data_IF_387234337729
#
_entry.id   IF_387234337729
#
_cell.length_a   1.000
_cell.length_b   1.000
_cell.length_c   1.000
_cell.angle_alpha   90.00
_cell.angle_beta   90.00
_cell.angle_gamma   90.00
#
_symmetry.space_group_name_H-M   'P 1'
#
loop_
_entity.id
_entity.type
_entity.pdbx_description
1 polymer ?
#
# COMPACT_ATOMS: atom_id res chain seq x y z
N UNK A 1 -13.29 3.94 -66.21
CA UNK A 1 -12.87 2.44 -66.65
C UNK A 1 -11.53 2.86 -66.02
N UNK A 2 -10.46 1.89 -65.16
CA UNK A 2 -9.15 2.37 -64.81
C UNK A 2 -8.47 2.62 -65.33
N UNK A 3 -6.99 3.35 -64.51
CA UNK A 3 -6.58 2.96 -63.61
C UNK A 3 -5.65 4.22 -62.56
N UNK A 4 -5.07 3.63 -62.00
CA UNK A 4 -4.50 5.32 -60.90
C UNK A 4 -2.64 5.13 -61.39
N UNK A 5 -1.82 6.34 -61.49
CA UNK A 5 -0.68 6.50 -60.61
C UNK A 5 -0.09 7.39 -59.84
N UNK A 6 0.70 7.28 -59.12
CA UNK A 6 1.23 8.56 -58.09
C UNK A 6 1.97 9.96 -58.79
N UNK A 7 2.28 10.69 -57.91
CA UNK A 7 3.14 11.93 -58.04
C UNK A 7 4.41 11.76 -57.32
N UNK A 8 4.92 13.11 -57.97
CA UNK A 8 6.67 13.69 -57.39
C UNK A 8 6.88 14.75 -58.27
N UNK A 9 7.03 16.05 -57.47
CA UNK A 9 8.08 17.01 -58.05
C UNK A 9 9.50 18.01 -58.21
N UNK A 10 9.85 18.57 -58.11
CA UNK A 10 11.38 18.82 -58.93
C UNK A 10 11.40 20.77 -58.39
N UNK A 11 12.48 21.01 -57.88
CA UNK A 11 13.54 22.25 -57.73
C UNK A 11 13.31 23.56 -58.07
N UNK A 12 14.36 24.55 -57.95
CA UNK A 12 14.42 25.52 -58.00
C UNK A 12 14.02 26.76 -56.94
N UNK A 13 14.86 27.93 -56.57
CA UNK A 13 16.50 28.13 -56.71
C UNK A 13 17.47 28.98 -55.57
N UNK A 14 18.67 28.98 -55.39
CA UNK A 14 19.52 29.88 -55.26
C UNK A 14 19.43 31.12 -54.52
N UNK A 15 20.25 31.54 -53.45
CA UNK A 15 21.33 32.77 -53.69
C UNK A 15 22.30 33.36 -52.64
N UNK A 16 22.98 33.61 -52.38
CA UNK A 16 24.21 34.79 -52.17
C UNK A 16 25.68 34.23 -51.07
N UNK A 17 26.70 34.64 -51.54
CA UNK A 17 27.56 34.42 -50.36
C UNK A 17 29.27 35.73 -50.12
N UNK A 18 29.69 35.65 -49.81
CA UNK A 18 31.13 34.92 -49.15
C UNK A 18 31.02 35.86 -47.76
N UNK A 19 32.30 36.15 -46.76
CA UNK A 19 33.59 36.40 -47.08
C UNK A 19 34.02 36.49 -45.85
N UNK A 20 35.67 35.79 -45.53
CA UNK A 20 36.12 36.46 -44.71
C UNK A 20 36.54 35.99 -42.96
N UNK A 21 37.29 36.13 -42.05
CA UNK A 21 39.19 35.71 -42.59
C UNK A 21 39.11 34.61 -41.51
N UNK A 22 40.36 34.25 -41.45
CA UNK A 22 41.16 32.80 -41.48
C UNK A 22 42.63 33.68 -40.20
N UNK A 23 42.92 33.10 -39.52
CA UNK A 23 43.99 33.51 -38.91
C UNK A 23 44.77 31.64 -38.10
N UNK A 24 45.42 31.23 -39.20
CA UNK A 24 46.20 30.18 -38.89
C UNK A 24 47.52 30.30 -39.08
N UNK A 25 48.25 30.12 -38.13
CA UNK A 25 49.84 29.56 -38.22
C UNK A 25 50.37 29.28 -36.65
N UNK A 26 51.37 27.91 -36.70
CA UNK A 26 51.98 27.60 -37.29
C UNK A 26 52.43 25.64 -37.44
N UNK A 27 52.86 25.38 -38.65
CA UNK A 27 52.67 24.07 -38.72
C UNK A 27 53.99 23.37 -38.43
N UNK A 28 54.71 22.45 -37.99
CA UNK A 28 55.62 21.67 -38.55
C UNK A 28 55.50 19.86 -38.34
N UNK A 29 55.92 19.67 -39.42
CA UNK A 29 56.57 17.98 -39.40
C UNK A 29 56.35 16.75 -38.28
N UNK A 30 56.10 15.28 -38.88
CA UNK A 30 56.38 14.72 -39.73
C UNK A 30 55.83 13.71 -40.26
N UNK A 31 55.27 12.86 -41.54
CA UNK A 31 55.50 11.65 -41.81
C UNK A 31 53.93 10.90 -41.60
N UNK A 32 54.10 9.34 -42.62
CA UNK A 32 52.76 8.61 -42.82
C UNK A 32 53.38 7.57 -41.85
N UNK A 33 52.02 6.95 -41.43
CA UNK A 33 51.42 5.77 -41.09
C UNK A 33 50.46 5.16 -41.38
N UNK A 34 50.20 5.06 -42.76
CA UNK A 34 48.92 4.18 -43.13
C UNK A 34 48.12 3.29 -42.79
N UNK A 35 47.61 3.43 -41.29
CA UNK A 35 46.86 2.42 -40.38
C UNK A 35 45.36 2.51 -40.98
N UNK A 36 44.82 1.67 -41.88
CA UNK A 36 43.30 1.58 -43.17
C UNK A 36 42.37 1.26 -41.80
N UNK A 37 42.30 1.74 -40.94
CA UNK A 37 40.91 1.92 -40.02
C UNK A 37 39.19 1.75 -41.19
N UNK A 38 39.36 0.91 -41.00
CA UNK A 38 37.80 0.57 -41.74
C UNK A 38 36.48 0.73 -40.36
N UNK A 39 35.91 1.94 -40.50
CA UNK A 39 34.64 2.54 -39.92
C UNK A 39 34.10 0.92 -39.06
N UNK A 40 34.04 -0.33 -39.76
CA UNK A 40 32.99 -1.34 -39.20
C UNK A 40 33.67 -2.38 -38.18
N UNK A 41 35.31 -1.71 -38.36
CA UNK A 41 35.98 -2.38 -37.01
C UNK A 41 36.10 -1.61 -36.17
N UNK A 42 35.54 -0.88 -36.00
CA UNK A 42 35.41 0.94 -34.72
C UNK A 42 34.02 -0.05 -34.40
N UNK A 43 32.94 0.18 -35.21
CA UNK A 43 32.00 0.16 -34.70
C UNK A 43 31.49 -1.49 -34.13
N UNK A 44 32.57 -2.28 -34.28
CA UNK A 44 31.92 -3.95 -33.49
C UNK A 44 32.83 -3.69 -32.74
N UNK A 45 34.13 -2.98 -32.18
CA UNK A 45 34.62 -2.93 -31.13
C UNK A 45 33.95 -2.12 -29.86
N UNK A 46 33.55 -1.20 -30.20
CA UNK A 46 32.52 -0.01 -29.30
C UNK A 46 31.00 -1.49 -28.91
N UNK A 47 30.51 -1.81 -30.15
CA UNK A 47 29.44 -3.02 -29.95
C UNK A 47 29.94 -4.24 -28.73
N UNK A 48 31.05 -4.85 -28.91
CA UNK A 48 31.75 -5.34 -28.46
C UNK A 48 31.98 -4.79 -26.49
N UNK A 49 32.46 -3.71 -26.78
CA UNK A 49 32.68 -2.83 -24.85
C UNK A 49 31.45 -2.25 -24.75
N UNK A 50 30.36 -1.95 -24.99
CA UNK A 50 29.38 -1.58 -24.40
C UNK A 50 28.92 -2.95 -24.32
N UNK A 51 28.48 -4.20 -24.85
CA UNK A 51 28.07 -5.51 -24.49
C UNK A 51 29.07 -6.39 -23.53
N UNK A 52 30.29 -6.39 -23.51
CA UNK A 52 31.04 -6.59 -21.96
C UNK A 52 30.78 -5.41 -20.95
N UNK A 53 30.41 -4.08 -21.35
CA UNK A 53 30.19 -3.11 -19.95
C UNK A 53 28.74 -3.83 -19.55
N UNK A 54 28.08 -4.17 -20.41
CA UNK A 54 26.72 -4.52 -19.79
C UNK A 54 26.36 -5.55 -19.01
N UNK A 55 27.22 -6.56 -19.40
CA UNK A 55 27.52 -7.45 -19.04
C UNK A 55 28.12 -7.64 -17.58
N UNK A 56 29.29 -6.80 -17.77
CA UNK A 56 30.06 -7.03 -16.39
C UNK A 56 28.99 -5.91 -15.09
N UNK A 57 28.39 -4.47 -15.59
CA UNK A 57 27.38 -4.33 -14.80
C UNK A 57 26.38 -5.07 -14.43
N UNK A 58 25.97 -6.00 -15.20
CA UNK A 58 24.71 -7.06 -15.12
C UNK A 58 25.28 -7.72 -13.56
N UNK A 59 26.46 -8.22 -13.95
CA UNK A 59 27.37 -9.19 -12.97
C UNK A 59 28.21 -8.67 -11.71
N UNK A 60 28.34 -6.99 -11.76
CA UNK A 60 28.26 -6.85 -10.39
C UNK A 60 26.92 -6.31 -9.81
N UNK A 61 25.81 -5.90 -10.41
CA UNK A 61 24.18 -6.06 -9.75
C UNK A 61 24.33 -7.41 -9.23
N UNK A 62 24.28 -8.53 -10.09
CA UNK A 62 23.88 -9.78 -9.51
C UNK A 62 24.52 -9.69 -8.20
N UNK A 63 26.10 -9.62 -8.07
CA UNK A 63 26.94 -9.82 -6.95
C UNK A 63 26.42 -8.78 -5.91
N UNK A 64 25.44 -7.49 -5.79
CA UNK A 64 25.05 -7.31 -4.62
C UNK A 64 24.61 -7.66 -4.29
N UNK A 65 22.97 -8.88 -4.39
CA UNK A 65 22.34 -9.26 -3.95
C UNK A 65 22.77 -10.57 -3.54
N UNK A 66 24.16 -11.27 -3.12
CA UNK A 66 24.80 -11.96 -2.53
C UNK A 66 25.35 -11.31 -1.04
N UNK A 67 24.24 -11.32 -0.43
CA UNK A 67 24.59 -11.02 1.27
C UNK A 67 25.29 -12.49 1.69
N UNK A 68 26.84 -12.20 2.08
CA UNK A 68 26.88 -12.93 3.17
C UNK A 68 27.23 -12.22 4.59
N UNK A 69 26.96 -13.32 5.27
CA UNK A 69 26.51 -12.75 6.84
C UNK A 69 27.93 -12.39 7.84
N UNK A 70 27.62 -10.94 7.97
CA UNK A 70 28.73 -10.36 8.96
C UNK A 70 27.73 -11.08 10.25
N UNK A 71 28.80 -10.72 10.90
CA UNK A 71 27.88 -11.15 12.36
C UNK A 71 27.77 -9.66 12.99
N UNK A 72 26.55 -9.00 13.18
CA UNK A 72 26.04 -7.44 13.64
C UNK A 72 26.34 -7.73 14.97
N UNK A 73 26.63 -7.13 15.87
CA UNK A 73 26.18 -6.94 17.23
C UNK A 73 24.72 -7.03 17.87
N UNK A 74 24.29 -7.58 18.72
CA UNK A 74 22.88 -7.45 18.89
C UNK A 74 22.17 -6.24 19.78
N UNK A 75 22.37 -4.94 18.80
CA UNK A 75 21.81 -3.67 19.40
C UNK A 75 20.48 -4.15 18.72
N UNK A 76 18.98 -4.45 18.50
CA UNK A 76 17.91 -4.05 17.51
C UNK A 76 17.38 -2.83 17.68
N UNK A 77 17.66 -2.07 16.92
CA UNK A 77 17.57 -0.74 17.04
C UNK A 77 15.45 -1.04 16.49
N UNK A 78 15.01 -0.35 17.12
CA UNK A 78 13.03 -0.82 17.15
C UNK A 78 12.28 -0.43 16.20
N UNK A 79 11.59 -1.15 15.74
CA UNK A 79 10.93 -0.14 14.55
C UNK A 79 9.97 0.93 14.96
N UNK A 80 10.60 2.01 14.18
CA UNK A 80 9.61 3.08 14.76
C UNK A 80 8.70 3.75 14.63
N UNK A 81 8.32 2.76 13.58
CA UNK A 81 6.69 2.70 12.79
C UNK A 81 6.11 2.44 13.92
N UNK A 82 5.90 1.56 15.02
CA UNK A 82 5.22 1.04 16.03
C UNK A 82 5.12 2.13 17.35
N UNK A 83 5.83 3.23 17.83
CA UNK A 83 5.98 4.06 18.46
C UNK A 83 5.29 5.59 18.43
N UNK A 84 4.83 5.45 17.18
CA UNK A 84 3.84 6.88 16.53
C UNK A 84 2.67 6.89 17.90
N UNK A 85 2.69 7.79 19.06
CA UNK A 85 2.07 7.88 20.10
C UNK A 85 1.46 6.75 20.67
N UNK A 86 1.35 5.60 20.45
CA UNK A 86 0.76 4.50 21.01
C UNK A 86 0.62 4.32 23.11
N UNK A 87 1.64 5.48 23.08
CA UNK A 87 2.27 4.54 25.03
C UNK A 87 1.38 6.01 25.27
N UNK A 88 0.85 7.17 24.21
CA UNK A 88 0.46 8.65 24.93
C UNK A 88 -1.09 8.75 24.58
N UNK A 89 -1.33 7.93 23.75
CA UNK A 89 -3.22 8.09 23.08
C UNK A 89 -3.69 6.94 24.20
N UNK A 90 -2.76 5.95 24.37
CA UNK A 90 -3.21 4.91 26.03
C UNK A 90 -3.61 5.38 27.21
N UNK A 91 -3.42 6.51 27.39
CA UNK A 91 -2.78 7.50 28.80
C UNK A 91 -3.77 8.43 28.76
N UNK A 92 -3.88 9.41 27.41
CA UNK A 92 -4.99 10.27 27.57
C UNK A 92 -6.61 9.36 26.99
N UNK A 93 -6.63 8.40 26.70
CA UNK A 93 -7.64 7.60 27.23
C UNK A 93 -8.15 6.80 28.37
N UNK A 94 -6.71 7.00 29.44
CA UNK A 94 -7.56 6.52 30.32
C UNK A 94 -7.92 7.94 31.25
N UNK A 95 -8.97 7.80 31.60
CA UNK A 95 -10.05 8.29 32.67
C UNK A 95 -9.47 7.07 34.25
N UNK A 96 -9.26 7.47 35.38
CA UNK A 96 -9.39 6.51 36.59
C UNK A 96 -10.13 5.25 35.89
N UNK A 97 -9.29 4.56 36.62
CA UNK A 97 -10.13 3.02 36.40
C UNK A 97 -11.61 3.00 37.30
N UNK A 98 -12.69 3.54 36.84
CA UNK A 98 -13.99 3.05 37.07
C UNK A 98 -14.12 1.52 36.51
N UNK A 99 -14.23 0.45 37.34
CA UNK A 99 -14.43 -0.75 36.85
C UNK A 99 -15.91 -0.82 37.36
N UNK A 100 -16.50 -0.53 35.69
CA UNK A 100 -17.98 -0.70 35.34
C UNK A 100 -18.10 -2.60 35.47
N UNK A 101 -18.43 -3.47 35.91
CA UNK A 101 -18.67 -4.73 35.31
C UNK A 101 -18.84 -4.94 34.44
N UNK A 102 -17.81 -5.14 33.29
CA UNK A 102 -17.79 -6.08 31.86
C UNK A 102 -18.51 -7.12 32.44
N UNK A 103 -19.41 -7.60 32.30
CA UNK A 103 -20.21 -8.96 32.09
C UNK A 103 -19.11 -9.41 31.00
N UNK A 104 -18.60 -10.13 30.98
CA UNK A 104 -18.00 -11.14 29.70
C UNK A 104 -19.15 -11.50 28.69
N UNK A 105 -19.09 -11.03 27.69
CA UNK A 105 -19.50 -11.65 26.39
C UNK A 105 -19.13 -13.28 26.17
N UNK A 106 -20.33 -14.31 26.05
CA UNK A 106 -19.81 -15.85 25.63
C UNK A 106 -18.59 -16.01 25.42
N UNK A 107 -17.66 -16.71 25.83
CA UNK A 107 -16.50 -17.46 25.10
C UNK A 107 -16.41 -17.84 23.94
N UNK A 108 -17.51 -17.75 23.41
CA UNK A 108 -17.86 -18.47 21.85
C UNK A 108 -17.31 -16.78 20.80
N UNK A 109 -17.54 -15.58 21.65
CA UNK A 109 -17.55 -14.21 21.10
C UNK A 109 -15.98 -13.88 20.87
N UNK A 110 -14.88 -14.63 20.99
CA UNK A 110 -13.61 -14.65 20.48
C UNK A 110 -12.80 -15.72 19.34
N UNK A 111 -14.26 -16.94 19.23
CA UNK A 111 -13.76 -17.77 18.63
C UNK A 111 -14.50 -17.24 16.93
N UNK A 112 -13.48 -18.25 16.13
CA UNK A 112 -13.91 -17.94 14.47
C UNK A 112 -15.26 -18.55 14.40
N UNK A 113 -16.32 -17.75 13.47
CA UNK A 113 -17.29 -18.95 13.33
C UNK A 113 -17.24 -18.95 11.93
N UNK A 114 -16.95 -20.09 11.74
CA UNK A 114 -16.40 -20.65 10.35
C UNK A 114 -16.19 -22.47 10.87
N UNK A 115 -16.93 -23.41 9.47
CA UNK A 115 -16.24 -24.40 9.67
C UNK A 115 -15.38 -24.79 8.24
N UNK A 116 -14.01 -25.25 8.44
CA UNK A 116 -13.08 -24.94 7.36
C UNK A 116 -13.35 -25.84 6.11
N UNK A 117 -14.52 -26.91 6.56
CA UNK A 117 -14.66 -27.24 5.34
C UNK A 117 -15.93 -26.56 4.17
N UNK A 118 -17.00 -26.00 5.33
CA UNK A 118 -17.67 -25.06 4.14
C UNK A 118 -17.44 -23.94 3.66
N UNK A 119 -15.99 -23.27 3.80
CA UNK A 119 -16.12 -22.36 2.79
C UNK A 119 -15.83 -22.20 1.83
N UNK A 120 -16.14 -20.52 0.70
CA UNK A 120 -16.99 -20.86 -0.64
C UNK A 120 -15.21 -20.83 -0.84
N UNK A 121 -15.17 -20.97 -2.86
CA UNK A 121 -14.21 -21.35 -3.83
C UNK A 121 -14.47 -19.81 -4.52
N UNK A 122 -13.42 -19.37 -4.66
CA UNK A 122 -12.56 -18.48 -6.01
C UNK A 122 -13.52 -18.91 -7.27
N UNK A 123 -13.59 -18.17 -8.24
CA UNK A 123 -13.62 -18.64 -9.54
C UNK A 123 -12.74 -19.80 -10.58
N UNK A 124 -11.33 -19.94 -9.59
CA UNK A 124 -10.14 -20.72 -10.37
C UNK A 124 -10.38 -22.22 -9.58
N UNK A 125 -10.87 -21.92 -8.30
CA UNK A 125 -10.68 -23.16 -6.93
C UNK A 125 -9.32 -23.44 -6.97
N UNK A 126 -8.55 -22.07 -6.32
CA UNK A 126 -7.17 -21.80 -6.05
C UNK A 126 -7.28 -21.50 -4.46
N UNK A 127 -8.12 -20.89 -3.81
CA UNK A 127 -8.35 -20.15 -2.84
C UNK A 127 -10.06 -20.63 -1.81
N UNK A 128 -10.13 -20.62 -1.05
CA UNK A 128 -11.38 -21.21 0.18
C UNK A 128 -11.54 -19.78 0.67
N UNK A 129 -12.72 -18.99 0.69
CA UNK A 129 -13.04 -17.61 1.42
C UNK A 129 -14.66 -17.90 2.28
N UNK A 130 -13.98 -17.27 3.30
CA UNK A 130 -14.83 -16.92 4.71
C UNK A 130 -15.29 -16.10 5.25
N UNK A 131 -16.72 -15.32 4.61
CA UNK A 131 -17.19 -14.30 4.87
C UNK A 131 -17.49 -14.00 6.83
N UNK A 132 -17.10 -12.69 7.47
CA UNK A 132 -17.57 -12.15 8.41
C UNK A 132 -17.14 -13.31 9.83
N UNK A 133 -16.27 -13.82 10.10
CA UNK A 133 -15.68 -15.22 10.67
C UNK A 133 -15.95 -14.89 12.11
N UNK A 134 -15.29 -13.35 12.38
CA UNK A 134 -15.22 -12.06 13.92
C UNK A 134 -15.94 -11.25 13.46
N UNK A 135 -16.82 -10.73 14.12
CA UNK A 135 -17.40 -9.67 13.82
C UNK A 135 -17.44 -8.85 15.19
N UNK A 136 -16.95 -7.38 14.94
CA UNK A 136 -16.95 -6.22 16.15
C UNK A 136 -18.73 -6.15 16.82
N UNK A 137 -18.60 -5.71 17.65
CA UNK A 137 -19.60 -5.80 18.45
C UNK A 137 -20.86 -4.73 17.70
N UNK A 138 -20.28 -3.41 17.02
CA UNK A 138 -20.92 -2.13 16.77
C UNK A 138 -20.40 -2.15 15.51
N UNK A 139 -20.22 -2.89 15.04
CA UNK A 139 -20.15 -3.29 13.64
C UNK A 139 -20.96 -2.67 13.00
N UNK A 140 -22.58 -3.70 12.81
CA UNK A 140 -23.27 -3.75 11.80
C UNK A 140 -24.13 -2.18 12.36
N UNK A 141 -23.83 -1.84 13.56
CA UNK A 141 -24.41 -0.25 13.70
C UNK A 141 -23.95 0.90 12.84
N UNK A 142 -22.86 0.54 13.09
CA UNK A 142 -21.50 1.65 12.48
C UNK A 142 -21.73 2.13 10.50
N UNK A 143 -22.01 0.65 10.25
CA UNK A 143 -22.29 0.41 9.09
C UNK A 143 -23.76 1.34 8.35
N UNK A 144 -24.74 0.99 9.45
CA UNK A 144 -26.02 1.61 9.43
C UNK A 144 -25.67 3.33 9.11
N UNK A 145 -24.85 4.10 10.30
CA UNK A 145 -24.52 5.04 10.74
C UNK A 145 -23.63 5.61 9.40
N UNK A 146 -22.51 4.96 9.01
CA UNK A 146 -21.51 5.90 8.52
C UNK A 146 -22.05 5.15 6.84
N UNK A 147 -21.85 6.00 5.66
CA UNK A 147 -21.88 5.81 4.54
C UNK A 147 -19.99 5.16 3.88
N UNK A 148 -19.62 5.23 4.54
CA UNK A 148 -18.07 4.58 4.18
C UNK A 148 -17.54 3.74 5.13
N UNK A 149 -17.06 2.40 4.50
CA UNK A 149 -16.48 1.59 5.11
C UNK A 149 -14.93 1.22 5.07
N UNK A 150 -14.02 1.57 5.99
CA UNK A 150 -12.56 1.12 5.01
C UNK A 150 -12.16 -0.70 4.95
N UNK A 151 -11.61 -1.02 3.84
CA UNK A 151 -11.69 -2.12 3.46
C UNK A 151 -10.09 -2.30 3.54
N UNK A 152 -9.59 -3.21 4.15
CA UNK A 152 -8.54 -3.59 3.97
C UNK A 152 -7.94 -5.18 4.34
N UNK A 153 -6.14 -5.53 4.18
CA UNK A 153 -6.14 -6.79 3.77
C UNK A 153 -4.48 -7.11 4.48
N UNK A 154 -4.43 -7.98 5.09
CA UNK A 154 -3.09 -8.55 5.67
C UNK A 154 -3.22 -10.32 5.96
N UNK A 155 -1.61 -10.93 5.80
CA UNK A 155 -1.77 -11.91 6.25
C UNK A 155 -1.09 -11.61 7.66
N UNK A 156 -0.60 -12.53 8.27
CA UNK A 156 -0.31 -12.79 9.68
C UNK A 156 0.58 -11.94 9.80
N UNK A 157 1.67 -11.73 8.99
CA UNK A 157 3.09 -11.17 9.97
C UNK A 157 3.04 -9.51 9.77
N UNK A 158 1.98 -8.84 9.35
CA UNK A 158 1.84 -7.51 9.08
C UNK A 158 0.24 -7.23 9.69
N UNK A 159 -0.59 -7.71 10.70
CA UNK A 159 -1.23 -7.96 11.63
C UNK A 159 -1.39 -7.09 12.59
N UNK A 160 -0.19 -6.81 13.13
CA UNK A 160 0.21 -5.78 13.92
C UNK A 160 -0.36 -4.24 13.31
N UNK A 161 0.17 -4.06 12.42
CA UNK A 161 0.05 -2.57 11.74
C UNK A 161 -1.12 -1.99 11.46
N UNK A 162 -2.41 -3.14 12.03
CA UNK A 162 -4.02 -2.90 11.85
C UNK A 162 -4.40 -2.02 13.39
N UNK A 163 -3.47 -2.32 14.44
CA UNK A 163 -3.70 -1.47 15.48
C UNK A 163 -3.92 0.32 15.22
N UNK A 164 -2.77 0.40 14.42
CA UNK A 164 -2.83 2.19 14.32
C UNK A 164 -3.61 2.83 13.30
N UNK A 165 -4.28 1.80 12.26
CA UNK A 165 -5.35 2.01 11.28
C UNK A 165 -6.33 2.23 11.86
N UNK A 166 -6.87 1.28 13.15
CA UNK A 166 -7.77 1.37 13.86
C UNK A 166 -7.95 2.36 14.71
N UNK A 167 -7.13 2.74 15.42
CA UNK A 167 -6.97 3.93 16.03
C UNK A 167 -7.09 5.16 15.65
N UNK A 168 -7.06 5.47 13.76
CA UNK A 168 -7.19 6.52 13.35
C UNK A 168 -8.73 6.44 12.78
N UNK A 169 -9.20 5.46 12.24
CA UNK A 169 -10.46 5.31 11.41
C UNK A 169 -11.77 5.06 12.71
N UNK A 170 -12.80 6.36 12.02
CA UNK A 170 -13.80 6.08 13.38
C UNK A 170 -14.69 5.32 12.69
N UNK A 171 -15.22 5.05 12.23
CA UNK A 171 -16.40 4.00 11.54
C UNK A 171 -16.22 2.31 11.80
N UNK A 172 -16.89 1.57 10.57
CA UNK A 172 -16.62 0.34 9.83
C UNK A 172 -15.40 -0.10 9.11
N UNK A 173 -14.91 -1.08 10.00
CA UNK A 173 -13.73 -1.55 8.94
C UNK A 173 -14.13 -3.10 8.59
N UNK A 174 -13.66 -3.58 7.62
CA UNK A 174 -13.56 -4.66 6.76
C UNK A 174 -12.32 -5.19 6.71
N UNK A 175 -11.36 -6.45 7.06
CA UNK A 175 -10.22 -6.64 7.57
C UNK A 175 -10.15 -8.08 6.91
N UNK A 176 -9.54 -8.88 5.30
CA UNK A 176 -9.49 -9.75 4.65
C UNK A 176 -8.09 -10.12 5.53
N UNK A 177 -8.30 -11.31 5.94
CA UNK A 177 -7.07 -12.17 6.74
C UNK A 177 -7.19 -13.25 5.80
N UNK A 178 -5.18 -13.55 5.23
CA UNK A 178 -5.10 -15.08 5.18
C UNK A 178 -4.02 -15.35 5.84
N UNK A 179 -4.02 -17.03 5.80
CA UNK A 179 -3.31 -18.04 6.96
C UNK A 179 -3.36 -19.21 5.24
N UNK A 180 -1.78 -19.95 6.16
CA UNK A 180 -1.66 -21.51 4.85
C UNK A 180 -1.30 -22.22 6.36
N UNK A 181 -2.34 -23.32 6.42
CA UNK A 181 -2.17 -24.45 7.19
C UNK A 181 -2.55 -24.19 8.60
N UNK A 182 -2.29 -25.28 9.23
CA UNK A 182 -2.77 -25.16 11.33
C UNK A 182 -1.65 -23.95 11.63
N UNK A 183 0.08 -23.53 11.51
CA UNK A 183 0.65 -22.80 12.07
C UNK A 183 0.13 -21.62 12.04
N UNK A 184 -0.06 -21.53 10.96
CA UNK A 184 -0.11 -19.47 10.89
C UNK A 184 -2.08 -19.51 11.04
N UNK A 185 -2.73 -20.48 11.05
CA UNK A 185 -4.13 -20.47 11.74
C UNK A 185 -4.20 -20.21 13.10
N UNK A 186 -3.48 -21.24 13.81
CA UNK A 186 -3.18 -21.55 15.38
C UNK A 186 -2.68 -19.64 16.05
N UNK A 187 -1.69 -19.38 15.26
CA UNK A 187 -1.42 -18.16 15.48
C UNK A 187 -2.03 -17.01 15.10
N UNK A 188 -2.73 -17.06 14.31
CA UNK A 188 -3.73 -15.58 13.86
C UNK A 188 -4.72 -15.90 14.63
N UNK A 189 -5.29 -16.97 15.16
CA UNK A 189 -6.84 -16.94 16.18
C UNK A 189 -6.17 -16.69 17.22
N UNK A 190 -4.99 -16.70 18.01
CA UNK A 190 -4.10 -16.02 19.27
C UNK A 190 -3.68 -14.95 18.82
N UNK A 191 -3.45 -14.44 18.03
CA UNK A 191 -3.30 -12.76 18.08
C UNK A 191 -4.88 -11.95 17.56
N UNK A 192 -5.36 -12.90 16.89
CA UNK A 192 -7.06 -12.24 16.87
C UNK A 192 -7.65 -12.09 18.61
N UNK A 193 -7.87 -12.75 19.26
CA UNK A 193 -7.20 -12.44 20.82
C UNK A 193 -6.60 -11.66 21.34
N UNK A 194 -5.39 -11.06 21.66
CA UNK A 194 -5.04 -10.09 21.47
C UNK A 194 -5.74 -9.06 21.65
N UNK A 195 -5.72 -8.70 19.82
CA UNK A 195 -6.29 -7.79 19.40
C UNK A 195 -7.81 -6.97 20.00
N UNK A 196 -8.21 -8.05 20.14
CA UNK A 196 -9.67 -7.58 20.75
C UNK A 196 -9.76 -6.88 22.40
N UNK A 197 -9.06 -8.25 22.93
CA UNK A 197 -8.67 -7.75 24.10
C UNK A 197 -8.07 -6.48 24.20
N UNK A 198 -6.74 -5.78 23.66
CA UNK A 198 -5.86 -4.61 24.00
C UNK A 198 -6.67 -3.75 22.92
N UNK A 199 -7.67 -4.04 21.96
CA UNK A 199 -7.79 -2.65 21.28
C UNK A 199 -9.26 -2.88 21.61
N UNK A 200 -10.26 -1.90 22.06
CA UNK A 200 -11.46 -1.44 21.77
C UNK A 200 -11.51 -1.24 20.27
N UNK A 201 -10.86 -0.12 19.61
CA UNK A 201 -10.80 0.60 18.57
C UNK A 201 -11.18 -0.81 17.67
N UNK A 202 -10.72 -2.30 17.86
CA UNK A 202 -11.07 -3.32 16.91
C UNK A 202 -12.15 -4.03 17.18
N UNK A 203 -12.15 -4.77 18.41
CA UNK A 203 -12.96 -4.92 18.99
C UNK A 203 -14.70 -5.05 18.88
N UNK A 204 -14.37 -3.74 18.67
CA UNK A 204 -16.27 -2.84 18.61
C UNK A 204 -16.55 -2.49 16.84
N UNK A 205 -15.44 -2.41 16.09
CA UNK A 205 -15.69 -1.81 14.61
C UNK A 205 -15.44 -2.60 13.52
N UNK A 206 -14.17 -3.75 13.76
CA UNK A 206 -13.48 -4.26 12.53
C UNK A 206 -14.71 -5.54 12.52
N UNK A 207 -15.31 -5.99 11.41
CA UNK A 207 -15.13 -7.38 10.87
C UNK A 207 -14.25 -8.31 9.63
N UNK A 208 -14.03 -9.25 10.44
CA UNK A 208 -12.55 -10.31 9.68
C UNK A 208 -13.36 -11.24 8.77
N UNK A 209 -12.39 -11.23 7.56
CA UNK A 209 -12.85 -12.39 6.43
C UNK A 209 -11.70 -13.09 6.83
N UNK A 210 -11.83 -14.78 6.48
CA UNK A 210 -10.43 -15.25 6.18
C UNK A 210 -10.26 -16.27 4.44
N UNK A 211 -9.12 -16.00 4.20
CA UNK A 211 -8.77 -17.08 2.81
C UNK A 211 -8.12 -17.68 3.04
N UNK A 212 -7.74 -18.87 3.16
CA UNK A 212 -7.21 -19.86 3.17
C UNK A 212 -6.97 -20.69 1.82
N UNK A 213 -5.66 -20.84 1.15
CA UNK A 213 -4.74 -21.79 0.00
C UNK A 213 -5.49 -23.26 -0.25
N UNK A 214 -5.59 -23.46 -1.23
CA UNK A 214 -6.12 -25.09 -1.41
C UNK A 214 -4.89 -25.81 -1.63
N UNK A 215 -4.04 -25.76 -1.54
CA UNK A 215 -2.52 -26.34 -1.44
C UNK A 215 -1.84 -26.17 -0.49
N UNK A 216 -2.23 -25.58 0.50
CA UNK A 216 -2.13 -25.59 2.25
C UNK A 216 -2.96 -25.29 3.15
N UNK A 217 -4.38 -25.92 3.23
CA UNK A 217 -5.48 -25.26 4.23
C UNK A 217 -5.29 -25.79 5.31
N UNK A 218 -6.00 -25.25 6.46
CA UNK A 218 -6.34 -25.52 7.62
C UNK A 218 -6.91 -27.00 7.91
N UNK A 219 -6.08 -27.75 8.61
CA UNK A 219 -6.79 -29.50 9.01
C UNK A 219 -7.58 -29.31 10.38
N UNK A 220 -7.55 -28.27 11.21
CA UNK A 220 -8.16 -27.96 12.60
C UNK A 220 -9.24 -27.27 12.28
N UNK A 221 -10.26 -27.22 13.04
CA UNK A 221 -11.27 -26.34 13.12
C UNK A 221 -10.82 -24.96 14.09
N UNK A 222 -11.87 -23.87 14.00
CA UNK A 222 -11.41 -23.12 15.08
C UNK A 222 -10.89 -23.69 16.75
N UNK A 223 -10.57 -22.85 17.17
CA UNK A 223 -10.38 -23.54 18.84
C UNK A 223 -10.56 -21.68 19.53
N UNK A 224 -11.20 -21.96 21.15
CA UNK A 224 -11.09 -20.87 21.84
C UNK A 224 -9.63 -21.09 22.47
N UNK A 225 -8.91 -19.67 22.51
CA UNK A 225 -7.63 -19.49 22.39
C UNK A 225 -7.51 -18.64 24.34
N UNK A 226 -6.90 -19.28 24.79
CA UNK A 226 -6.76 -18.15 26.50
C UNK A 226 -5.20 -17.94 26.03
N UNK A 227 -5.03 -16.21 26.86
CA UNK A 227 -3.78 -15.73 27.30
C UNK A 227 -3.83 -15.47 28.21
N UNK A 228 -2.72 -14.95 28.51
CA UNK A 228 -2.18 -15.21 30.48
C UNK A 228 -2.97 -14.12 30.88
N UNK A 229 -3.30 -13.93 32.20
CA UNK A 229 -3.79 -12.71 32.83
C UNK A 229 -3.34 -11.71 32.85
N UNK A 230 -1.84 -11.52 32.63
CA UNK A 230 -0.96 -10.03 31.91
C UNK A 230 -1.15 -9.70 30.54
N UNK A 231 -1.29 -9.14 30.02
CA UNK A 231 -1.18 -8.87 28.32
C UNK A 231 -0.12 -7.42 28.27
N UNK A 232 0.74 -7.25 27.32
CA UNK A 232 1.42 -6.20 27.37
C UNK A 232 0.70 -5.56 25.71
N UNK A 233 0.01 -4.69 26.05
CA UNK A 233 -1.22 -4.40 24.89
C UNK A 233 -0.05 -3.08 24.40
N UNK A 234 1.13 -2.42 24.68
CA UNK A 234 1.59 -1.53 24.14
C UNK A 234 2.85 -1.81 23.50
N UNK A 235 2.68 -3.41 23.14
CA UNK A 235 3.53 -3.71 21.87
C UNK A 235 3.44 -4.87 21.05
N UNK A 236 2.30 -4.74 19.95
CA UNK A 236 1.49 -5.72 19.22
C UNK A 236 2.19 -6.32 18.38
N UNK A 237 3.43 -5.36 17.97
CA UNK A 237 4.38 -6.57 16.89
C UNK A 237 5.48 -7.40 17.28
N UNK A 238 5.93 -7.35 18.92
CA UNK A 238 6.67 -7.98 19.77
C UNK A 238 6.34 -9.07 19.95
N UNK A 239 4.68 -9.23 20.49
CA UNK A 239 3.33 -9.82 20.82
C UNK A 239 3.55 -11.02 19.61
N UNK A 240 3.51 -10.01 18.51
CA UNK A 240 3.34 -11.14 17.27
C UNK A 240 3.97 -12.11 16.84
N UNK A 241 5.23 -11.43 16.95
CA UNK A 241 6.64 -12.04 16.58
C UNK A 241 6.77 -13.18 18.42
N UNK A 242 6.46 -13.17 19.82
CA UNK A 242 6.62 -14.13 20.38
C UNK A 242 5.27 -15.10 19.73
N UNK A 243 4.47 -14.46 19.43
CA UNK A 243 3.30 -16.04 19.02
C UNK A 243 3.70 -16.36 17.87
N UNK A 244 4.48 -16.03 17.19
CA UNK A 244 4.97 -16.92 15.54
C UNK A 244 6.01 -17.43 15.97
N UNK A 245 6.59 -17.58 17.27
CA UNK A 245 8.49 -18.30 17.70
C UNK A 245 7.90 -19.66 17.36
N UNK A 246 6.86 -19.74 17.09
CA UNK A 246 6.65 -21.89 16.92
C UNK A 246 6.89 -21.69 15.15
N UNK A 247 6.25 -21.00 14.75
CA UNK A 247 5.89 -21.16 12.73
C UNK A 247 7.43 -22.05 12.68
N UNK A 248 7.50 -23.08 11.76
CA UNK A 248 8.39 -23.89 11.87
C UNK A 248 9.29 -23.23 10.06
N UNK A 249 10.32 -23.84 9.98
CA UNK A 249 10.90 -23.49 8.86
C UNK A 249 10.83 -23.83 7.45
N UNK A 250 9.71 -24.84 7.53
CA UNK A 250 9.07 -25.82 6.47
C UNK A 250 7.79 -24.40 5.94
N UNK A 251 7.16 -23.57 6.80
CA UNK A 251 6.23 -23.12 7.06
C UNK A 251 6.86 -21.99 6.29
N UNK A 252 8.12 -21.01 7.34
CA UNK A 252 8.50 -19.77 6.99
C UNK A 252 9.33 -20.26 5.13
N UNK A 253 9.84 -21.28 4.80
CA UNK A 253 9.90 -21.37 3.02
C UNK A 253 8.65 -21.55 2.34
N UNK A 254 7.62 -22.31 2.62
CA UNK A 254 6.50 -22.37 1.61
C UNK A 254 6.20 -20.57 1.78
N UNK A 255 5.85 -19.77 2.53
CA UNK A 255 6.01 -18.36 2.54
C UNK A 255 6.34 -17.70 1.40
N UNK A 256 8.01 -18.08 1.72
CA UNK A 256 8.54 -17.25 0.46
C UNK A 256 8.51 -17.80 -1.09
N UNK A 257 8.02 -19.03 -1.09
CA UNK A 257 7.77 -19.71 -2.35
C UNK A 257 5.81 -19.51 -2.97
N UNK A 258 5.27 -19.10 -2.19
CA UNK A 258 3.83 -19.00 -2.17
C UNK A 258 3.19 -17.57 -2.02
N UNK A 259 3.12 -16.45 -3.93
CA UNK A 259 2.99 -15.84 -3.68
C UNK A 259 1.41 -15.09 -2.97
N UNK A 260 1.68 -14.43 -2.31
CA UNK A 260 0.68 -13.38 -1.60
C UNK A 260 -0.49 -13.01 -2.24
N UNK A 261 -1.85 -13.67 -2.27
CA UNK A 261 -2.92 -13.75 -3.19
C UNK A 261 -3.77 -12.12 -3.51
N UNK A 262 -3.21 -10.73 -2.87
CA UNK A 262 -3.24 -9.29 -2.88
C UNK A 262 -5.15 -8.84 -3.16
N UNK A 263 -5.05 -9.18 -4.71
CA UNK A 263 -6.35 -8.85 -4.93
C UNK A 263 -7.35 -9.66 -4.52
N UNK A 264 -7.54 -10.83 -4.43
CA UNK A 264 -8.77 -11.80 -3.79
C UNK A 264 -8.78 -10.94 -2.70
N UNK A 265 -7.60 -10.77 -1.96
CA UNK A 265 -7.57 -9.92 -0.38
C UNK A 265 -8.62 -8.60 -0.54
N UNK A 266 -7.97 -7.98 -1.63
CA UNK A 266 -8.95 -6.61 -1.59
C UNK A 266 -10.27 -6.72 -2.25
N UNK A 267 -10.58 -8.08 -2.89
CA UNK A 267 -12.18 -8.35 -3.21
C UNK A 267 -12.54 -8.23 -2.34
N UNK A 268 -12.25 -9.60 -1.37
CA UNK A 268 -12.63 -9.95 -0.39
C UNK A 268 -13.02 -8.75 0.91
N UNK A 269 -11.62 -8.26 1.02
CA UNK A 269 -12.08 -7.07 2.26
C UNK A 269 -13.47 -5.56 1.92
N UNK A 270 -13.10 -5.49 0.84
CA UNK A 270 -13.98 -4.51 -0.37
C UNK A 270 -15.99 -5.35 0.35
N UNK A 271 -15.49 -6.56 -0.09
CA UNK A 271 -17.34 -7.44 -0.16
C UNK A 271 -18.05 -7.85 1.26
N UNK A 272 -17.27 -7.43 1.94
CA UNK A 272 -17.37 -7.81 3.38
C UNK A 272 -17.63 -5.79 3.94
N UNK A 273 -17.33 -5.35 3.40
CA UNK A 273 -18.10 -3.80 4.20
C UNK A 273 -19.22 -4.03 3.72
N UNK A 274 -20.22 -2.82 4.82
CA UNK A 274 -21.93 -3.41 4.64
C UNK A 274 -22.43 -1.40 4.48
N UNK A 275 -21.99 -0.82 3.91
CA UNK A 275 -22.37 0.55 3.27
C UNK A 275 -21.88 1.10 1.90
N UNK A 276 -22.20 1.92 1.45
CA UNK A 276 -22.59 2.48 0.36
C UNK A 276 -21.06 2.89 -0.97
N UNK A 277 -20.24 2.95 0.18
CA UNK A 277 -18.75 3.69 -0.24
C UNK A 277 -17.90 2.42 0.50
N UNK A 278 -17.08 2.61 -0.20
CA UNK A 278 -15.75 1.97 0.14
C UNK A 278 -14.35 2.61 0.20
N UNK A 279 -13.62 2.75 1.36
CA UNK A 279 -12.16 3.33 1.30
C UNK A 279 -11.02 2.04 1.20
N UNK A 280 -10.28 1.40 -0.12
CA UNK A 280 -9.77 0.35 -0.20
C UNK A 280 -8.35 0.93 0.47
N UNK A 281 -7.40 0.42 1.58
CA UNK A 281 -6.32 0.85 1.79
C UNK A 281 -5.42 -0.41 2.06
N UNK A 282 -3.96 -0.62 2.12
CA UNK A 282 -3.27 -1.71 2.85
C UNK A 282 -3.24 -1.44 4.06
N UNK A 283 -2.81 -2.62 4.83
CA UNK A 283 -3.04 -2.52 6.04
C UNK A 283 -2.30 -1.49 7.19
N UNK A 284 -0.96 -0.89 6.56
CA UNK A 284 0.10 -0.16 6.94
C UNK A 284 0.11 1.13 6.32
N UNK A 285 -1.21 1.67 5.62
CA UNK A 285 -2.20 2.82 5.65
C UNK A 285 -2.32 3.68 6.68
N UNK A 286 -2.13 4.46 7.53
CA UNK A 286 -3.01 5.14 8.27
C UNK A 286 -3.63 6.52 8.03
N UNK A 287 -5.05 6.31 8.08
CA UNK A 287 -5.71 7.37 8.22
C UNK A 287 -5.37 8.70 8.38
N UNK A 288 -5.78 10.28 8.13
CA UNK A 288 -5.75 11.34 8.74
C UNK A 288 -6.71 10.96 10.22
N UNK A 289 -5.94 11.90 10.92
CA UNK A 289 -7.54 12.52 12.29
C UNK A 289 -8.78 12.83 11.51
N UNK A 290 -9.91 12.43 12.31
CA UNK A 290 -11.49 12.89 11.94
C UNK A 290 -11.29 12.52 10.53
N UNK A 291 -10.49 11.60 9.77
CA UNK A 291 -10.91 11.41 8.02
C UNK A 291 -12.43 10.91 8.22
N UNK A 292 -12.92 10.01 9.15
CA UNK A 292 -14.02 8.91 8.57
C UNK A 292 -15.25 9.85 8.67
N UNK A 293 -15.35 10.97 9.82
CA UNK A 293 -16.23 11.96 10.01
C UNK A 293 -16.88 13.18 8.67
N UNK A 294 -15.44 13.77 8.65
CA UNK A 294 -15.47 14.29 7.23
C UNK A 294 -15.26 13.98 6.07
N UNK A 295 -15.41 12.87 6.05
CA UNK A 295 -15.42 12.05 4.48
C UNK A 295 -17.16 11.75 4.64
N UNK A 296 -17.69 11.01 5.94
CA UNK A 296 -18.92 10.76 5.97
C UNK A 296 -20.34 11.89 5.28
N UNK A 297 -19.75 13.02 6.34
CA UNK A 297 -20.41 14.50 5.91
C UNK A 297 -20.13 14.83 4.26
N UNK A 298 -19.43 14.62 3.96
CA UNK A 298 -19.23 14.85 2.20
C UNK A 298 -20.10 13.88 1.41
N UNK A 299 -19.75 12.74 1.87
CA UNK A 299 -20.59 11.43 1.08
C UNK A 299 -21.94 11.42 1.62
N UNK A 300 -22.66 12.18 2.40
CA UNK A 300 -23.91 11.90 2.69
C UNK A 300 -24.67 13.42 1.99
N UNK A 301 -23.63 13.96 0.89
CA UNK A 301 -24.22 14.86 -0.31
C UNK A 301 -23.80 15.03 -1.09
N UNK A 302 -23.18 13.28 -1.53
CA UNK A 302 -22.44 13.22 -3.26
C UNK A 302 -24.01 12.38 -3.79
N UNK A 303 -23.53 12.96 -5.16
CA UNK A 303 -25.04 12.56 -6.03
C UNK A 303 -24.27 12.05 -7.03
N UNK A 304 -22.58 11.73 -7.62
CA UNK A 304 -22.27 10.96 -8.53
C UNK A 304 -21.97 9.77 -8.39
N UNK A 305 -22.63 8.82 -9.17
CA UNK A 305 -22.78 7.55 -9.34
C UNK A 305 -21.55 6.91 -9.81
N UNK A 306 -20.76 7.48 -10.68
CA UNK A 306 -19.85 7.29 -11.04
C UNK A 306 -18.33 8.07 -10.71
N UNK A 307 -17.90 8.67 -9.60
CA UNK A 307 -17.21 9.18 -9.03
C UNK A 307 -16.31 8.40 -8.14
N UNK A 308 -14.60 8.75 -8.05
CA UNK A 308 -13.65 8.02 -7.23
C UNK A 308 -13.36 9.07 -6.79
N UNK A 309 -12.98 9.37 -5.58
CA UNK A 309 -12.10 10.13 -4.61
C UNK A 309 -10.72 9.85 -3.97
N UNK A 310 -9.77 10.25 -4.58
CA UNK A 310 -8.42 9.91 -4.67
C UNK A 310 -7.91 10.65 -3.25
N UNK A 311 -7.65 10.26 -2.95
CA UNK A 311 -7.09 10.24 -0.83
C UNK A 311 -5.36 10.72 -0.78
N UNK A 312 -5.15 11.90 -1.34
CA UNK A 312 -3.53 11.67 -1.61
C UNK A 312 -2.65 11.53 -0.22
N UNK A 313 -1.99 10.18 -0.31
CA UNK A 313 -1.28 9.24 0.40
C UNK A 313 0.48 9.45 0.71
N UNK A 314 0.80 9.93 1.46
CA UNK A 314 1.98 10.31 1.85
C UNK A 314 3.17 9.50 2.71
N UNK A 315 4.44 9.01 2.42
CA UNK A 315 5.19 8.45 3.65
C UNK A 315 5.76 9.37 4.39
N UNK A 316 6.02 9.10 5.40
CA UNK A 316 6.63 9.91 6.59
C UNK A 316 8.36 9.48 6.93
N UNK A 317 8.76 10.59 7.47
CA UNK A 317 10.07 10.38 8.32
C UNK A 317 9.89 9.81 9.66
N UNK A 318 10.60 8.83 10.03
CA UNK A 318 10.75 7.76 10.82
C UNK A 318 10.53 8.14 12.32
N UNK A 319 11.10 9.64 11.99
CA UNK A 319 12.08 10.56 13.21
C UNK A 319 10.93 11.55 13.69
N UNK A 320 9.31 12.08 13.13
CA UNK A 320 8.85 12.82 12.76
C UNK A 320 7.13 12.20 13.28
N UNK A 321 6.34 12.61 14.00
CA UNK A 321 5.12 12.87 14.69
C UNK A 321 4.36 12.68 13.51
N UNK A 322 3.01 11.47 13.27
CA UNK A 322 2.10 12.34 12.67
C UNK A 322 1.34 13.60 12.63
N UNK A 323 1.28 13.97 11.34
CA UNK A 323 0.82 15.55 11.26
C UNK A 323 -0.45 15.40 11.56
N UNK A 324 -0.67 16.18 12.72
CA UNK A 324 -2.42 16.86 13.13
C UNK A 324 -3.21 16.76 12.11
N UNK A 325 -2.92 17.58 10.65
CA UNK A 325 -3.64 18.14 9.27
C UNK A 325 -2.85 18.15 8.34
N UNK A 326 -3.68 18.88 7.24
CA UNK A 326 -3.03 18.71 6.05
C UNK A 326 -2.00 19.91 6.15
N UNK A 327 -1.81 21.11 7.00
CA UNK A 327 -1.42 22.39 7.07
C UNK A 327 -0.11 21.45 7.71
N UNK A 328 -0.03 20.92 8.66
CA UNK A 328 1.31 20.20 8.94
C UNK A 328 2.35 18.95 8.51
N UNK A 329 1.15 18.51 7.64
CA UNK A 329 1.71 17.03 6.40
C UNK A 329 2.81 18.34 5.61
N UNK A 330 2.15 19.51 4.84
CA UNK A 330 2.89 20.33 3.94
C UNK A 330 3.98 20.66 4.45
N UNK A 331 4.00 21.28 5.98
CA UNK A 331 5.15 21.91 6.34
C UNK A 331 6.43 20.38 6.56
N UNK A 332 6.16 19.39 6.81
CA UNK A 332 6.55 18.28 6.94
C UNK A 332 7.79 18.01 5.62
N UNK A 333 6.25 17.85 4.37
CA UNK A 333 6.55 18.04 2.94
C UNK A 333 7.92 19.01 2.82
N UNK A 334 7.62 20.27 2.58
CA UNK A 334 8.86 21.52 2.35
C UNK A 334 9.82 20.86 2.89
N UNK A 335 9.94 20.11 4.41
CA UNK A 335 11.00 19.62 4.88
C UNK A 335 11.79 18.77 4.67
N UNK A 336 11.44 17.68 3.23
CA UNK A 336 12.14 16.78 3.02
C UNK A 336 11.30 15.79 3.92
N UNK A 337 10.76 15.85 5.59
CA UNK A 337 10.25 15.05 6.59
C UNK A 337 8.86 14.44 5.55
N UNK A 338 8.59 14.59 5.27
CA UNK A 338 7.06 13.84 4.32
C UNK A 338 7.52 13.79 2.37
N UNK A 339 7.03 12.80 1.81
CA UNK A 339 6.70 12.75 0.62
C UNK A 339 5.66 11.85 -0.20
N UNK A 340 5.30 12.41 -1.15
CA UNK A 340 3.85 11.09 -1.73
C UNK A 340 4.24 9.94 -1.92
N UNK A 341 3.74 9.38 -1.72
CA UNK A 341 3.51 7.46 -0.98
C UNK A 341 4.39 7.33 -2.82
N UNK A 342 4.92 5.82 -2.40
CA UNK A 342 5.94 5.40 -3.22
C UNK A 342 6.95 6.39 -4.37
N UNK A 343 7.71 7.83 -4.09
CA UNK A 343 8.02 8.54 -4.74
C UNK A 343 9.49 8.49 -5.34
N UNK A 344 9.80 7.61 -4.70
CA UNK A 344 11.71 7.55 -4.42
C UNK A 344 11.25 6.24 -5.15
N UNK A 345 10.40 5.19 -5.02
CA UNK A 345 10.55 3.46 -5.55
C UNK A 345 10.07 3.68 -6.69
N UNK A 346 9.01 4.27 -7.08
CA UNK A 346 7.94 4.12 -8.11
C UNK A 346 7.13 4.90 -8.88
N UNK A 347 7.73 6.33 -8.93
CA UNK A 347 6.86 7.69 -9.41
C UNK A 347 5.45 7.80 -9.88
N UNK A 348 5.38 7.11 -10.43
CA UNK A 348 3.78 6.53 -11.69
C UNK A 348 3.17 6.12 -11.04
N UNK A 349 3.01 5.55 -10.04
CA UNK A 349 2.24 4.96 -8.67
C UNK A 349 1.06 5.91 -8.51
N UNK A 350 1.84 7.26 -8.25
CA UNK A 350 0.83 8.00 -7.59
C UNK A 350 0.61 9.24 -8.31
N UNK A 351 1.15 9.40 -9.45
CA UNK A 351 2.05 10.66 -10.21
C UNK A 351 0.64 11.63 -10.81
N UNK A 352 -0.72 10.55 -11.53
CA UNK A 352 -1.63 11.68 -11.46
C UNK A 352 -2.46 12.65 -10.89
N UNK A 353 -2.20 11.83 -9.34
CA UNK A 353 -2.97 12.68 -7.97
C UNK A 353 -2.16 14.28 -7.95
N UNK A 354 -1.69 14.64 -8.97
CA UNK A 354 -0.72 16.28 -9.25
C UNK A 354 -0.31 16.56 -7.37
N UNK A 355 0.24 15.85 -6.60
CA UNK A 355 0.75 16.43 -5.03
C UNK A 355 0.89 17.93 -5.46
N UNK A 356 1.58 18.69 -6.69
CA UNK A 356 1.91 20.21 -6.71
C UNK A 356 1.19 20.53 -6.33
N UNK A 357 0.36 20.24 -7.30
CA UNK A 357 -1.10 21.60 -6.94
C UNK A 357 -1.54 21.06 -5.66
N UNK A 358 -2.11 19.95 -5.07
CA UNK A 358 -2.94 19.71 -4.09
C UNK A 358 -2.11 20.35 -2.67
N UNK A 359 -0.85 20.34 -2.91
CA UNK A 359 -0.05 21.32 -1.99
C UNK A 359 0.00 22.97 -1.86
N UNK A 360 -1.08 23.65 -2.76
CA UNK A 360 -1.51 24.78 -2.61
C UNK A 360 -2.33 25.31 -2.02
N UNK A 361 -3.17 24.31 -1.82
CA UNK A 361 -4.54 24.39 -1.13
C UNK A 361 -4.69 25.25 0.02
N UNK A 362 -3.08 25.02 0.80
CA UNK A 362 -2.86 25.67 2.42
C UNK A 362 -2.40 27.01 2.17
N UNK A 363 -2.31 27.62 0.85
CA UNK A 363 -1.91 29.34 0.29
C UNK A 363 -3.23 29.80 1.32
N UNK A 364 -2.67 31.21 2.35
CA UNK A 364 -3.90 31.72 2.80
C UNK A 364 -4.86 32.53 1.72
N UNK A 365 -4.56 32.36 0.42
CA UNK A 365 -5.36 33.23 -0.64
C UNK A 365 -5.68 32.11 -1.56
N UNK A 366 -5.78 31.05 -1.40
CA UNK A 366 -5.96 29.93 -2.18
C UNK A 366 -7.82 30.09 -2.27
N UNK A 367 -8.53 29.23 -3.05
CA UNK A 367 -9.89 29.07 -2.71
C UNK A 367 -10.62 28.36 -1.76
N UNK A 368 -9.72 27.10 -1.75
CA UNK A 368 -9.90 26.11 -0.31
C UNK A 368 -9.10 26.52 1.11
N UNK A 369 -8.65 27.26 1.00
CA UNK A 369 -7.79 27.75 2.60
C UNK A 369 -8.60 27.46 3.68
N UNK A 370 -9.85 28.18 3.35
CA UNK A 370 -10.57 27.76 4.55
C UNK A 370 -11.29 26.10 4.95
N UNK A 371 -11.16 25.75 3.87
CA UNK A 371 -11.80 24.19 3.91
C UNK A 371 -10.40 22.90 4.65
N UNK A 372 -9.21 23.70 4.27
CA UNK A 372 -7.92 23.25 4.85
C UNK A 372 -7.73 23.55 6.52
N UNK A 373 -7.92 24.87 7.12
CA UNK A 373 -8.24 25.33 8.19
C UNK A 373 -9.21 24.85 8.82
N UNK A 374 -10.39 24.40 8.40
CA UNK A 374 -11.59 23.93 9.28
C UNK A 374 -11.75 22.07 9.12
N UNK A 375 -10.63 21.45 8.25
CA UNK A 375 -10.79 20.30 8.31
C UNK A 375 -11.67 19.55 7.68
N UNK A 376 -12.53 20.39 6.25
CA UNK A 376 -14.20 20.14 5.78
C UNK A 376 -13.36 19.53 5.01
N UNK A 377 -13.84 18.42 4.08
CA UNK A 377 -13.08 17.48 2.55
C UNK A 377 -14.19 18.42 2.10
N UNK A 378 -12.55 18.35 0.62
CA UNK A 378 -13.90 18.46 -0.46
C UNK A 378 -12.90 18.58 -1.58
N UNK A 379 -13.38 18.58 -3.01
CA UNK A 379 -12.44 18.44 -4.34
C UNK A 379 -11.40 19.19 -4.58
N UNK A 380 -10.08 19.13 -3.96
CA UNK A 380 -9.02 19.98 -4.65
C UNK A 380 -9.13 20.34 -5.99
N UNK A 381 -9.18 19.21 -7.23
CA UNK A 381 -9.14 19.81 -8.38
C UNK A 381 -9.18 17.93 -9.15
N UNK A 382 -9.73 17.90 -10.18
CA UNK A 382 -10.26 17.08 -11.00
C UNK A 382 -8.64 16.13 -11.80
N UNK A 383 -8.80 14.42 -11.49
CA UNK A 383 -7.96 13.68 -11.93
C UNK A 383 -7.86 13.09 -13.56
N UNK A 384 -7.46 14.21 -14.28
CA UNK A 384 -7.83 14.62 -15.86
C UNK A 384 -7.12 14.00 -16.43
N UNK A 385 -5.61 13.35 -16.24
CA UNK A 385 -4.01 13.12 -16.99
C UNK A 385 -4.46 11.08 -16.96
N UNK A 386 -5.10 10.14 -17.92
CA UNK A 386 -4.68 9.09 -17.35
C UNK A 386 -2.82 8.78 -17.57
N UNK A 387 -2.49 8.11 -16.38
CA UNK A 387 -0.91 7.70 -16.25
C UNK A 387 -0.84 6.21 -16.39
N UNK A 388 -0.54 5.56 -17.32
CA UNK A 388 0.15 4.56 -17.10
C UNK A 388 0.68 3.94 -15.96
N UNK A 389 -0.11 2.96 -14.93
CA UNK A 389 0.23 2.12 -13.60
C UNK A 389 0.02 2.82 -12.46
N UNK A 390 -0.73 3.81 -12.71
CA UNK A 390 -1.70 4.74 -11.80
C UNK A 390 -2.49 3.87 -10.87
N UNK A 391 -2.20 3.83 -9.24
CA UNK A 391 -2.52 3.13 -8.55
C UNK A 391 -3.26 3.55 -7.09
N UNK A 392 -3.92 4.94 -7.04
CA UNK A 392 -4.20 4.96 -6.11
C UNK A 392 -4.83 4.66 -4.99
N UNK A 393 -4.76 5.28 -3.89
CA UNK A 393 -5.80 5.31 -2.59
C UNK A 393 -7.02 6.20 -2.94
N UNK A 394 -8.22 5.71 -2.82
CA UNK A 394 -9.27 6.11 -3.07
C UNK A 394 -10.73 5.87 -2.75
N UNK A 395 -11.83 6.49 -2.61
CA UNK A 395 -12.94 6.47 -1.93
C UNK A 395 -13.98 6.13 -3.40
N UNK A 396 -15.07 5.19 -3.41
CA UNK A 396 -16.42 5.12 -4.41
C UNK A 396 -16.97 4.41 -4.20
N UNK A 397 -18.48 4.17 -4.91
CA UNK A 397 -19.21 3.16 -4.99
C UNK A 397 -18.95 1.85 -4.57
N UNK A 398 -19.41 0.79 -4.21
CA UNK A 398 -18.60 -0.58 -4.58
C UNK A 398 -19.48 -0.94 -5.91
N UNK A 399 -19.83 -0.40 -6.77
CA UNK A 399 -19.90 -0.97 -7.84
C UNK A 399 -18.91 -0.46 -9.23
N UNK A 400 -18.00 -0.28 -8.43
CA UNK A 400 -16.60 -0.09 -9.15
C UNK A 400 -16.30 -2.23 -9.67
N UNK A 401 -15.11 -2.06 -10.61
CA UNK A 401 -14.85 -3.47 -11.04
C UNK A 401 -14.21 -4.09 -9.91
N UNK A 402 -14.05 -5.57 -9.92
CA UNK A 402 -13.28 -6.43 -8.96
C UNK A 402 -11.84 -6.49 -9.42
N UNK A 403 -10.71 -6.50 -8.05
CA UNK A 403 -9.20 -6.15 -8.99
C UNK A 403 -9.34 -7.62 -9.74
N UNK A 404 -8.43 -7.54 -10.70
CA UNK A 404 -7.92 -9.14 -11.12
C UNK A 404 -7.53 -10.13 -10.58
N UNK A 405 -8.16 -11.56 -10.37
CA UNK A 405 -7.62 -11.92 -9.49
C UNK A 405 -6.35 -13.16 -10.31
N UNK A 406 -6.15 -13.06 -11.59
CA UNK A 406 -5.20 -13.41 -12.17
C UNK A 406 -3.60 -13.00 -11.43
N UNK A 407 -3.88 -11.52 -11.36
CA UNK A 407 -2.29 -10.92 -10.84
C UNK A 407 -2.27 -10.75 -9.24
N UNK A 408 -1.24 -11.73 -8.75
CA UNK A 408 -0.41 -12.07 -7.46
C UNK A 408 0.80 -11.76 -7.39
N UNK A 409 1.13 -10.98 -5.58
CA UNK A 409 2.46 -10.43 -5.98
C UNK A 409 2.46 -9.60 -5.36
N UNK A 410 3.71 -8.66 -5.60
CA UNK A 410 3.46 -6.84 -5.70
C UNK A 410 4.27 -6.64 -6.95
N UNK A 411 3.35 -5.04 -7.21
CA UNK A 411 3.19 -4.46 -8.20
C UNK A 411 2.65 -5.22 -9.27
N UNK A 412 1.98 -4.09 -10.26
CA UNK A 412 0.90 -4.48 -11.07
C UNK A 412 -0.16 -4.65 -11.04
N UNK A 413 -1.16 -4.48 -9.96
CA UNK A 413 -2.25 -5.09 -9.34
C UNK A 413 -3.40 -4.14 -8.69
N UNK A 414 -3.26 -3.07 -8.46
CA UNK A 414 -4.38 -1.87 -8.29
C UNK A 414 -4.76 -1.42 -9.42
N UNK A 415 -4.05 -1.29 -10.41
CA UNK A 415 -4.03 -0.71 -11.77
C UNK A 415 -4.61 -2.08 -12.91
N UNK A 416 -5.40 -2.72 -12.25
CA UNK A 416 -6.38 -4.26 -12.61
C UNK A 416 -7.40 -4.20 -12.57
N UNK A 417 -7.71 -2.86 -11.83
CA UNK A 417 -9.49 -2.61 -11.49
C UNK A 417 -10.15 -1.44 -12.25
#
# INVERSE_FOLDING_TARGET
MYGERQPASADFAIRLPPSGEEVCLACQHTSMVQLGCRPWNLSLTSVIILALSNMLLTFLLLQSETCAPDPIPREVEVSAVTEWNLGSLVKEQQPECITQDYQPTSPDANSLKLDIKLGRWDARRIFRTFDSVLVGNRFTELSQTYRVCLATQSSMEKLHSLVQVALHWTGPMSVALYAAGDEEFEVLQRYLVYLRRCYEAIRERVVFSLAVPKTRPPKKQPRVFELPEIVDCAKPEATLNEFAGHISSEQTNWRIRNVYPQNHMRNLARKNCQTEYVFLTDVDIVPSFNLTVALDDFLRSDNCDKCAYVIPTYELDARVRFPPNKTELVRLARKGLARPFHQKVFIHNQFATNFTRWLQDVLPNHKYHENVKTGKVYVSHDVTNFEFLYEPFYVAKDIVPSHDERFMGYGYTRNTQ
#
